data_IF_628883424228
#
_entry.id   IF_628883424228
#
_cell.length_a   1.000
_cell.length_b   1.000
_cell.length_c   1.000
_cell.angle_alpha   90.00
_cell.angle_beta   90.00
_cell.angle_gamma   90.00
#
_symmetry.space_group_name_H-M   'P 1'
#
loop_
_entity.id
_entity.type
_entity.pdbx_description
1 polymer ?
#
# COMPACT_ATOMS: atom_id res chain seq x y z
N UNK A 1 -11.91 6.50 -22.40
CA UNK A 1 -12.85 6.78 -21.07
C UNK A 1 -12.47 4.89 -20.79
N UNK A 2 -11.36 4.43 -20.72
CA UNK A 2 -11.15 2.91 -20.25
C UNK A 2 -11.47 2.89 -19.01
N UNK A 3 -12.49 1.59 -19.04
CA UNK A 3 -12.64 0.98 -17.47
C UNK A 3 -12.33 -0.10 -17.46
N UNK A 4 -11.54 0.94 -16.43
CA UNK A 4 -10.56 0.13 -15.22
C UNK A 4 -11.03 -1.26 -14.51
N UNK A 5 -12.94 -0.99 -14.74
CA UNK A 5 -13.01 -2.22 -14.13
C UNK A 5 -13.10 -3.30 -14.68
N UNK A 6 -12.83 -3.83 -16.61
CA UNK A 6 -13.06 -5.61 -17.22
C UNK A 6 -11.94 -5.59 -16.44
N UNK A 7 -11.02 -5.64 -16.01
CA UNK A 7 -9.40 -6.28 -16.07
C UNK A 7 -9.33 -6.55 -14.59
N UNK A 8 -9.95 -6.43 -13.27
CA UNK A 8 -9.31 -7.23 -12.25
C UNK A 8 -9.99 -8.97 -12.15
N UNK A 9 -8.39 -10.10 -12.84
CA UNK A 9 -8.99 -11.60 -12.77
C UNK A 9 -9.76 -11.61 -10.96
N UNK A 10 -10.45 -12.27 -11.24
CA UNK A 10 -11.12 -13.06 -9.69
C UNK A 10 -9.90 -13.14 -8.42
N UNK A 11 -8.77 -13.50 -8.35
CA UNK A 11 -7.56 -13.74 -8.01
C UNK A 11 -7.71 -12.17 -7.07
N UNK A 12 -7.42 -11.34 -7.98
CA UNK A 12 -7.16 -9.85 -7.26
C UNK A 12 -8.48 -9.39 -6.67
N UNK A 13 -9.53 -9.54 -6.68
CA UNK A 13 -10.80 -8.90 -6.17
C UNK A 13 -10.25 -9.25 -4.51
N UNK A 14 -10.09 -10.65 -4.19
CA UNK A 14 -10.06 -11.63 -3.05
C UNK A 14 -8.79 -10.77 -2.68
N UNK A 15 -7.92 -10.65 -2.91
CA UNK A 15 -6.99 -10.19 -2.34
C UNK A 15 -6.87 -8.39 -1.71
N UNK A 16 -7.39 -7.54 -2.95
CA UNK A 16 -7.85 -6.79 -2.42
C UNK A 16 -8.92 -6.43 -1.52
N UNK A 17 -10.35 -7.56 -0.74
CA UNK A 17 -11.13 -7.83 0.05
C UNK A 17 -9.95 -7.95 1.39
N UNK A 18 -9.01 -8.82 1.23
CA UNK A 18 -8.44 -9.37 2.68
C UNK A 18 -7.36 -8.30 2.36
N UNK A 19 -6.44 -7.27 2.09
CA UNK A 19 -6.45 -6.46 1.95
C UNK A 19 -6.64 -5.29 3.00
N UNK A 20 -7.86 -5.36 2.40
CA UNK A 20 -9.20 -4.00 3.41
C UNK A 20 -9.39 -4.71 4.92
N UNK A 21 -9.65 -5.89 4.73
CA UNK A 21 -9.59 -6.46 6.26
C UNK A 21 -8.12 -7.05 7.11
N UNK A 22 -7.50 -6.99 6.52
CA UNK A 22 -6.12 -6.75 7.27
C UNK A 22 -5.65 -5.02 7.85
N UNK A 23 -6.19 -3.95 6.69
CA UNK A 23 -5.91 -3.05 7.37
C UNK A 23 -6.97 -2.02 8.53
N UNK A 24 -8.20 -2.45 8.26
CA UNK A 24 -9.19 -2.62 9.49
C UNK A 24 -8.47 -3.50 10.97
N UNK A 25 -8.51 -4.33 10.82
CA UNK A 25 -7.89 -5.50 11.96
C UNK A 25 -6.85 -5.05 12.48
N UNK A 26 -5.51 -4.59 11.84
CA UNK A 26 -4.34 -4.12 12.30
C UNK A 26 -4.47 -2.68 12.72
N UNK A 27 -5.52 -2.08 12.23
CA UNK A 27 -5.55 -0.43 12.58
C UNK A 27 -6.34 -0.43 14.07
N UNK A 28 -7.32 -1.42 14.09
CA UNK A 28 -8.07 -1.34 15.65
C UNK A 28 -6.68 -2.05 16.26
N UNK A 29 -6.10 -2.76 16.40
CA UNK A 29 -4.80 -3.81 17.29
C UNK A 29 -4.08 -2.55 17.82
N UNK A 30 -3.62 -1.54 16.41
CA UNK A 30 -2.38 -0.17 16.89
C UNK A 30 -3.05 0.82 17.83
N UNK A 31 -4.65 1.29 17.08
CA UNK A 31 -5.29 1.89 18.33
C UNK A 31 -5.36 1.46 19.69
N UNK A 32 -5.80 0.24 19.90
CA UNK A 32 -6.36 -0.82 21.15
C UNK A 32 -4.72 -0.41 22.21
N UNK A 33 -3.55 -1.02 21.00
CA UNK A 33 -2.10 -0.54 21.86
C UNK A 33 -1.70 0.67 21.92
N UNK A 34 -1.91 2.13 21.22
CA UNK A 34 -2.10 3.46 21.55
C UNK A 34 -3.55 3.60 22.76
N UNK A 35 -4.04 3.28 23.02
CA UNK A 35 -5.08 3.64 23.84
C UNK A 35 -4.27 3.08 25.15
N UNK A 36 -3.98 1.89 25.29
CA UNK A 36 -3.14 1.45 26.59
C UNK A 36 -1.86 2.04 26.87
N UNK A 37 -0.87 2.20 25.91
CA UNK A 37 0.31 3.58 26.18
C UNK A 37 0.59 4.35 24.67
N UNK A 38 -0.20 5.51 25.21
CA UNK A 38 0.02 6.26 24.10
C UNK A 38 1.34 7.08 23.08
N UNK A 39 1.96 6.20 22.80
CA UNK A 39 2.94 6.34 21.98
C UNK A 39 3.02 6.45 20.52
N UNK A 40 3.29 7.85 19.92
CA UNK A 40 2.96 8.21 18.86
C UNK A 40 3.50 7.40 17.47
N UNK A 41 5.07 7.26 17.76
CA UNK A 41 6.05 6.64 16.82
C UNK A 41 5.57 5.19 16.57
N UNK A 42 5.32 4.33 17.52
CA UNK A 42 5.12 3.25 17.20
C UNK A 42 3.26 2.68 16.21
N UNK A 43 2.97 4.33 16.97
CA UNK A 43 1.43 3.86 16.07
C UNK A 43 1.74 4.37 15.00
N UNK A 44 2.49 5.09 14.53
CA UNK A 44 2.22 5.95 12.93
C UNK A 44 3.28 4.63 11.84
N UNK A 45 4.47 4.65 12.49
CA UNK A 45 5.63 3.59 12.16
C UNK A 45 4.20 1.90 12.10
N UNK A 46 3.62 1.55 12.89
CA UNK A 46 2.97 0.60 12.69
C UNK A 46 2.08 0.32 11.74
N UNK A 47 1.43 1.80 11.21
CA UNK A 47 0.12 2.19 10.02
C UNK A 47 0.94 1.88 9.37
N UNK A 48 2.17 2.96 8.83
CA UNK A 48 3.10 2.45 7.61
C UNK A 48 3.43 0.69 7.33
N UNK A 49 3.69 0.01 8.21
CA UNK A 49 3.92 -1.09 8.00
C UNK A 49 2.57 -1.94 7.48
N UNK A 50 1.30 -1.58 8.00
CA UNK A 50 0.74 -2.59 7.35
C UNK A 50 -0.09 -2.14 5.98
N UNK A 51 0.28 -0.84 5.58
CA UNK A 51 0.20 -0.03 4.10
C UNK A 51 1.30 -1.01 3.58
N UNK A 52 2.67 -1.34 3.89
CA UNK A 52 3.64 -1.68 2.87
C UNK A 52 3.25 -3.58 2.79
N UNK A 53 2.86 -3.95 4.25
CA UNK A 53 2.22 -5.54 3.61
C UNK A 53 1.12 -5.70 2.81
N UNK A 54 0.19 -5.12 2.59
CA UNK A 54 -0.62 -5.01 1.83
C UNK A 54 -0.56 -4.50 0.49
N UNK A 55 0.61 -3.66 0.31
CA UNK A 55 1.22 -2.81 -0.96
C UNK A 55 2.13 -3.84 -1.73
N UNK A 56 2.83 -4.47 -0.78
CA UNK A 56 3.49 -5.68 -1.27
C UNK A 56 3.03 -7.09 -1.52
N UNK A 57 1.95 -7.59 -0.77
CA UNK A 57 1.15 -8.37 -1.16
C UNK A 57 0.02 -8.17 -2.84
N UNK A 58 -0.47 -7.01 -2.79
CA UNK A 58 -0.89 -6.62 -4.22
C UNK A 58 0.18 -6.77 -5.36
N UNK A 59 1.31 -5.69 -5.54
CA UNK A 59 2.34 -5.78 -6.07
C UNK A 59 2.74 -7.08 -7.06
N UNK A 60 3.04 -8.30 -5.80
CA UNK A 60 3.29 -9.34 -6.24
C UNK A 60 2.57 -9.86 -7.22
N UNK A 61 0.84 -9.45 -6.30
CA UNK A 61 -0.17 -10.38 -7.41
C UNK A 61 -0.25 -9.78 -9.01
N UNK A 62 -0.03 -8.66 -9.22
CA UNK A 62 -0.22 -7.97 -10.16
C UNK A 62 0.70 -8.47 -11.46
N UNK A 63 2.20 -9.38 -10.96
CA UNK A 63 2.81 -9.28 -11.45
C UNK A 63 3.70 -7.86 -12.78
N UNK A 64 3.86 -7.47 -11.83
CA UNK A 64 4.64 -6.16 -12.32
C UNK A 64 6.14 -6.36 -12.97
N UNK A 65 6.80 -5.83 -13.81
CA UNK A 65 7.56 -6.23 -15.00
C UNK A 65 9.26 -6.54 -13.42
N UNK A 66 10.46 -6.77 -13.16
CA UNK A 66 10.89 -6.83 -12.28
C UNK A 66 11.98 -5.96 -11.89
N UNK A 67 11.78 -5.11 -13.52
CA UNK A 67 12.30 -3.33 -13.65
C UNK A 67 11.70 -2.48 -12.15
N UNK A 68 10.09 -2.89 -12.67
CA UNK A 68 9.48 -2.19 -12.44
C UNK A 68 9.65 -1.80 -10.72
N UNK A 69 9.75 -0.35 -9.96
CA UNK A 69 9.38 -0.03 -8.83
C UNK A 69 8.50 0.38 -7.97
N UNK A 70 8.08 0.04 -6.99
CA UNK A 70 7.03 0.55 -6.08
C UNK A 70 8.06 1.33 -4.61
N UNK A 71 7.41 2.75 -4.58
CA UNK A 71 7.65 3.46 -3.67
C UNK A 71 6.82 4.13 -2.89
N UNK A 72 6.97 4.14 -1.29
CA UNK A 72 5.85 4.84 -1.32
C UNK A 72 6.74 6.50 -0.79
N UNK A 73 5.43 7.60 -1.12
CA UNK A 73 6.31 8.80 -1.32
C UNK A 73 5.58 9.67 0.00
N UNK A 74 5.77 10.73 0.13
CA UNK A 74 4.90 11.93 1.27
C UNK A 74 5.16 11.60 2.57
N UNK A 75 4.34 12.08 3.61
CA UNK A 75 4.37 11.29 5.12
C UNK A 75 4.15 9.68 5.00
N UNK A 76 4.08 8.99 3.93
CA UNK A 76 4.07 7.38 3.64
C UNK A 76 5.11 6.72 4.04
N UNK A 77 5.99 7.64 2.83
CA UNK A 77 7.47 6.75 2.84
C UNK A 77 8.50 7.56 3.97
N UNK A 78 8.08 8.28 4.94
CA UNK A 78 8.61 8.84 6.37
C UNK A 78 8.56 8.33 7.47
N UNK A 79 7.56 7.03 7.14
CA UNK A 79 6.93 6.32 8.30
C UNK A 79 6.09 7.47 9.23
N UNK A 80 5.22 8.37 8.77
CA UNK A 80 4.71 9.76 9.40
C UNK A 80 2.91 9.09 8.92
N UNK A 81 2.82 8.02 9.08
CA UNK A 81 1.62 7.81 8.72
C UNK A 81 -0.07 8.28 9.45
N UNK A 82 -0.45 9.46 9.61
CA UNK A 82 -1.36 9.55 10.85
C UNK A 82 -2.12 9.28 10.42
N UNK A 83 -3.36 9.49 11.50
CA UNK A 83 -5.29 8.36 11.61
C UNK A 83 -5.53 9.26 9.82
N UNK A 84 -6.32 8.48 9.12
CA UNK A 84 -6.91 9.42 7.80
C UNK A 84 -6.20 10.11 6.82
N UNK A 85 -4.71 9.64 6.93
CA UNK A 85 -4.06 10.52 6.00
C UNK A 85 -4.33 9.59 4.58
N UNK A 86 -4.17 10.29 3.15
CA UNK A 86 -3.85 9.46 2.48
C UNK A 86 -2.44 8.52 2.12
N UNK A 87 -2.69 7.51 1.19
CA UNK A 87 -1.24 6.43 0.71
C UNK A 87 -0.72 7.35 -0.18
N UNK A 88 0.34 8.12 -0.27
CA UNK A 88 0.83 8.50 -1.84
C UNK A 88 2.11 7.68 -1.82
N UNK A 89 1.56 7.29 -3.36
CA UNK A 89 2.68 6.01 -3.51
C UNK A 89 3.07 6.51 -5.08
N UNK A 90 4.06 6.03 -5.35
CA UNK A 90 5.02 6.65 -6.86
C UNK A 90 5.41 4.70 -7.51
N UNK A 91 5.07 4.65 -8.36
CA UNK A 91 5.37 3.88 -9.34
C UNK A 91 6.51 4.13 -10.33
N UNK A 92 7.51 3.29 -10.68
CA UNK A 92 8.32 3.54 -11.37
C UNK A 92 8.34 2.86 -12.44
N UNK A 93 8.17 2.55 -14.02
CA UNK A 93 8.15 1.42 -14.80
C UNK A 93 9.60 2.10 -15.58
N UNK A 94 9.75 0.91 -15.99
CA UNK A 94 11.37 0.57 -16.95
C UNK A 94 11.14 1.51 -17.89
N UNK A 95 12.11 2.13 -19.09
CA UNK A 95 11.70 2.77 -20.14
C UNK A 95 11.75 1.81 -20.97
N UNK A 96 10.70 2.34 -21.68
CA UNK A 96 10.61 1.96 -23.05
C UNK A 96 11.40 1.74 -23.99
N UNK A 97 12.05 0.92 -25.03
CA UNK A 97 13.17 1.23 -26.06
C UNK A 97 12.15 2.07 -27.40
N UNK A 98 11.42 2.27 -27.25
CA UNK A 98 10.22 2.98 -28.16
C UNK A 98 10.63 4.70 -27.90
N UNK A 99 10.64 4.99 -26.73
CA UNK A 99 11.07 6.55 -25.84
C UNK A 99 12.49 7.34 -26.49
N UNK A 100 13.58 6.07 -27.22
CA UNK A 100 14.45 6.60 -28.34
C UNK A 100 14.58 6.50 -29.49
N UNK A 101 13.62 7.10 -29.91
CA UNK A 101 14.03 7.97 -31.51
C UNK A 101 12.44 8.39 -31.99
#
# INVERSE_FOLDING_TARGET
MNDISAGLKSPLAARIAAGRDALRKGTEQLVSAYREKPLTGPMLKGRAQLVDGVLQDLWNAFGMPPSAVLMAAGGYGRNELYPHSDVDILILLPEHEDDIL
#
